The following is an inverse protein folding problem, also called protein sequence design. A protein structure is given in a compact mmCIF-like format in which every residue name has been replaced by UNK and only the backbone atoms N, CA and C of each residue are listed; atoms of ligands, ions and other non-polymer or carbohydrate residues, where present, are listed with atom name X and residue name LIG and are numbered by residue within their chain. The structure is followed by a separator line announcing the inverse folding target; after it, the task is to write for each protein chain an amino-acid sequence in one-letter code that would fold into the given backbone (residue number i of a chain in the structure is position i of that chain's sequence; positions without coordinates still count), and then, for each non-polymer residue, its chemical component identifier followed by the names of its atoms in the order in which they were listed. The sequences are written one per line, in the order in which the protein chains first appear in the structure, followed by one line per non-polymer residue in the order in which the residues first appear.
data_IF_774074748185
#
_entry.id   IF_774074748185
#
_cell.length_a   1.000
_cell.length_b   1.000
_cell.length_c   1.000
_cell.angle_alpha   90.00
_cell.angle_beta   90.00
_cell.angle_gamma   90.00
#
_symmetry.space_group_name_H-M   'P 1'
#
loop_
_entity.id
_entity.type
_entity.pdbx_description
1 polymer ?
#
# COMPACT_ATOMS: atom_id res chain seq x y z
N UNK A 1 -12.15 16.07 2.17
CA UNK A 1 -12.58 15.02 2.10
C UNK A 1 -11.32 14.94 3.10
N UNK A 2 -11.86 13.99 4.32
CA UNK A 2 -11.36 14.03 5.55
C UNK A 2 -11.69 12.88 6.31
N UNK A 3 -12.79 12.63 6.70
CA UNK A 3 -13.61 11.28 7.30
C UNK A 3 -12.82 9.75 7.02
N UNK A 4 -13.28 9.25 5.94
CA UNK A 4 -12.71 8.24 4.95
C UNK A 4 -10.86 8.30 4.96
N UNK A 5 -10.16 9.07 4.92
CA UNK A 5 -8.79 8.66 5.23
C UNK A 5 -8.60 8.86 6.51
N UNK A 6 -9.04 9.49 7.57
CA UNK A 6 -9.06 9.67 9.11
C UNK A 6 -9.15 8.25 9.68
N UNK A 7 -10.67 7.41 9.09
CA UNK A 7 -10.54 6.31 9.26
C UNK A 7 -9.45 5.18 9.03
N UNK A 8 -9.22 5.61 7.45
CA UNK A 8 -8.03 4.66 7.01
C UNK A 8 -6.85 4.53 7.69
N UNK A 9 -6.21 5.55 8.25
CA UNK A 9 -5.44 5.92 8.87
C UNK A 9 -5.36 5.07 10.57
N UNK A 10 -6.55 5.62 11.00
CA UNK A 10 -6.80 5.08 12.39
C UNK A 10 -6.62 3.19 12.49
N UNK A 11 -7.25 2.54 11.17
CA UNK A 11 -7.09 1.72 10.97
C UNK A 11 -5.47 0.84 10.47
N UNK A 12 -4.73 1.30 10.67
CA UNK A 12 -3.13 1.31 10.41
C UNK A 12 -3.13 1.02 9.01
N UNK A 13 -3.75 1.90 7.73
CA UNK A 13 -3.81 1.99 6.31
C UNK A 13 -3.14 3.32 6.29
N UNK A 14 -2.69 3.27 4.98
CA UNK A 14 -1.77 4.25 4.46
C UNK A 14 -1.87 5.03 3.12
N UNK A 15 -3.04 5.57 3.37
CA UNK A 15 -4.26 6.42 2.14
C UNK A 15 -3.25 7.28 0.84
N UNK A 16 -2.95 6.49 -0.02
CA UNK A 16 -1.55 6.55 -1.09
C UNK A 16 -2.65 8.00 -2.02
N UNK A 17 -3.51 7.14 -2.56
CA UNK A 17 -4.40 8.02 -4.05
C UNK A 17 -5.82 7.72 -3.46
N UNK A 18 -6.40 9.34 -4.03
CA UNK A 18 -8.11 9.39 -3.80
C UNK A 18 -8.55 9.27 -5.40
N UNK A 19 -10.08 8.95 -6.06
CA UNK A 19 -10.30 8.97 -7.14
C UNK A 19 -12.27 9.24 -7.06
N UNK A 20 -12.35 10.14 -7.57
CA UNK A 20 -13.99 9.94 -8.34
C UNK A 20 -14.29 9.37 -9.13
N UNK A 21 -15.69 8.67 -9.08
CA UNK A 21 -15.83 7.77 -10.19
C UNK A 21 -17.25 8.36 -10.32
N UNK A 22 -18.21 7.51 -11.71
CA UNK A 22 -19.83 7.52 -11.09
C UNK A 22 -20.02 9.26 -11.29
N UNK A 23 -19.86 9.95 -12.47
CA UNK A 23 -20.31 11.28 -12.81
C UNK A 23 -21.70 11.71 -13.51
N UNK A 24 -21.67 10.07 -14.29
CA UNK A 24 -23.11 10.30 -14.43
C UNK A 24 -24.02 10.28 -13.56
N UNK A 25 -25.08 11.14 -13.67
CA UNK A 25 -26.47 11.59 -12.82
C UNK A 25 -26.97 9.96 -12.42
N UNK A 26 -27.48 9.63 -11.44
CA UNK A 26 -28.91 8.36 -11.62
C UNK A 26 -30.14 8.68 -12.32
N UNK A 27 -30.96 8.07 -12.77
CA UNK A 27 -31.86 8.87 -13.52
C UNK A 27 -32.01 7.11 -14.90
N UNK A 28 -33.37 6.82 -15.02
CA UNK A 28 -33.94 5.63 -15.70
C UNK A 28 -34.03 6.25 -16.87
N UNK A 29 -34.01 7.91 -17.28
CA UNK A 29 -34.50 8.11 -18.38
C UNK A 29 -33.13 8.25 -19.58
N UNK A 30 -33.82 7.11 -20.56
CA UNK A 30 -32.61 6.49 -21.64
C UNK A 30 -31.77 7.98 -22.14
N UNK A 31 -32.15 9.34 -22.32
CA UNK A 31 -31.78 10.22 -22.58
C UNK A 31 -30.37 10.72 -21.50
N UNK A 32 -30.76 10.24 -20.22
CA UNK A 32 -29.88 10.58 -19.36
C UNK A 32 -28.72 9.47 -19.62
N UNK A 33 -28.88 8.68 -19.68
CA UNK A 33 -27.99 7.12 -19.75
C UNK A 33 -27.10 7.46 -21.04
N UNK A 34 -27.72 8.19 -22.05
CA UNK A 34 -26.56 8.59 -23.30
C UNK A 34 -25.36 9.68 -23.03
N UNK A 35 -25.65 10.62 -22.26
CA UNK A 35 -25.18 11.74 -21.84
C UNK A 35 -23.94 11.32 -20.50
N UNK A 36 -24.30 10.10 -19.99
CA UNK A 36 -23.13 9.31 -18.79
C UNK A 36 -22.38 9.42 -19.31
N UNK A 37 -21.42 8.83 -20.81
CA UNK A 37 -20.26 8.68 -21.13
C UNK A 37 -19.52 10.32 -20.89
N UNK A 38 -20.29 11.11 -21.20
CA UNK A 38 -19.80 12.78 -21.86
C UNK A 38 -19.41 13.23 -20.07
N UNK A 39 -19.74 12.63 -19.27
CA UNK A 39 -20.11 13.23 -17.24
C UNK A 39 -18.98 12.61 -17.34
N UNK A 40 -18.50 10.92 -17.29
CA UNK A 40 -17.65 10.49 -16.79
C UNK A 40 -16.20 10.61 -17.67
N UNK A 41 -16.24 11.25 -18.79
CA UNK A 41 -14.91 11.91 -19.56
C UNK A 41 -14.66 13.84 -18.78
N UNK A 42 -15.81 14.55 -18.22
CA UNK A 42 -15.26 15.45 -17.75
C UNK A 42 -15.57 15.64 -16.21
N UNK A 43 -15.94 14.75 -15.55
CA UNK A 43 -15.87 14.75 -14.14
C UNK A 43 -14.81 14.26 -13.69
N UNK A 44 -13.42 13.22 -13.90
CA UNK A 44 -12.81 13.74 -13.84
C UNK A 44 -11.35 15.05 -13.55
N UNK A 45 -11.96 16.06 -14.52
CA UNK A 45 -11.29 17.36 -14.69
C UNK A 45 -11.58 18.42 -13.83
N UNK A 46 -12.91 17.97 -13.07
CA UNK A 46 -13.24 19.37 -12.24
C UNK A 46 -13.01 18.82 -10.82
N UNK A 47 -12.23 19.80 -10.32
CA UNK A 47 -11.84 19.82 -8.91
C UNK A 47 -12.53 19.57 -8.11
N UNK A 48 -14.08 19.54 -8.09
CA UNK A 48 -14.81 19.97 -7.05
C UNK A 48 -16.38 18.97 -7.64
N UNK A 49 -16.21 18.26 -8.72
CA UNK A 49 -17.24 17.27 -9.08
C UNK A 49 -16.71 15.83 -7.99
N UNK A 50 -17.90 15.76 -7.33
CA UNK A 50 -18.13 14.94 -6.65
C UNK A 50 -18.59 13.83 -7.40
N UNK A 51 -17.92 12.50 -8.10
CA UNK A 51 -18.48 11.63 -8.40
C UNK A 51 -19.75 10.96 -7.34
N UNK A 52 -20.62 9.89 -8.07
CA UNK A 52 -21.61 9.01 -6.97
C UNK A 52 -20.90 8.11 -6.85
N UNK A 53 -19.50 7.87 -6.41
CA UNK A 53 -18.23 7.01 -6.03
C UNK A 53 -16.91 7.79 -5.61
N UNK A 54 -17.08 7.61 -4.55
CA UNK A 54 -15.06 8.27 -4.18
C UNK A 54 -14.71 6.47 -3.96
N UNK A 55 -13.39 6.16 -4.50
CA UNK A 55 -12.48 5.33 -4.27
C UNK A 55 -10.70 5.65 -3.79
N UNK A 56 -10.70 5.05 -2.71
CA UNK A 56 -9.37 5.60 -1.87
C UNK A 56 -8.77 3.79 -2.05
N UNK A 57 -7.35 4.60 -2.99
CA UNK A 57 -6.16 3.09 -2.66
C UNK A 57 -5.51 3.29 -1.67
N UNK A 58 -5.34 2.20 -0.55
CA UNK A 58 -4.65 2.40 0.79
C UNK A 58 -3.69 1.32 1.09
N UNK A 59 -2.67 1.32 1.40
CA UNK A 59 -2.10 0.23 1.65
C UNK A 59 -1.31 -0.15 3.17
N UNK A 60 -1.66 -1.41 3.30
CA UNK A 60 -1.50 -2.03 4.93
C UNK A 60 -0.53 -1.83 5.00
N UNK A 61 0.17 -0.85 6.39
CA UNK A 61 1.58 -0.97 7.05
C UNK A 61 1.78 -2.23 7.30
N UNK A 62 3.28 -2.95 7.10
CA UNK A 62 3.84 -3.91 7.42
C UNK A 62 4.23 -3.69 8.73
N UNK A 63 3.55 -4.54 10.17
CA UNK A 63 3.86 -3.89 11.17
C UNK A 63 5.16 -4.50 11.08
N UNK A 64 6.23 -3.66 11.37
CA UNK A 64 7.84 -4.34 11.76
C UNK A 64 7.19 -4.66 12.87
N UNK A 65 7.91 -6.08 13.23
CA UNK A 65 7.60 -6.79 14.59
C UNK A 65 8.98 -5.51 15.27
N UNK A 66 8.21 -4.67 16.05
CA UNK A 66 9.41 -4.13 17.49
C UNK A 66 9.33 -5.37 18.37
N UNK A 67 10.26 -6.09 18.12
CA UNK A 67 10.56 -7.44 19.34
C UNK A 67 12.22 -6.79 18.78
N UNK A 68 12.76 -7.04 20.14
CA UNK A 68 14.43 -6.91 20.57
C UNK A 68 14.31 -8.32 19.42
N UNK A 69 15.34 -8.30 18.91
CA UNK A 69 15.48 -9.70 17.83
C UNK A 69 16.04 -10.37 19.02
N UNK A 70 15.58 -11.65 19.43
CA UNK A 70 15.77 -12.61 19.97
C UNK A 70 16.88 -13.29 19.75
N UNK A 71 18.45 -12.88 19.52
CA UNK A 71 19.49 -13.41 18.99
C UNK A 71 19.38 -14.63 19.82
N UNK A 72 19.28 -15.82 19.19
CA UNK A 72 19.22 -17.52 19.40
C UNK A 72 20.48 -17.35 19.84
N UNK A 73 20.86 -17.22 20.92
CA UNK A 73 22.70 -17.18 21.35
C UNK A 73 23.13 -19.29 21.31
N UNK A 74 22.28 -19.50 21.03
CA UNK A 74 22.23 -21.03 20.69
C UNK A 74 23.54 -21.50 19.53
N UNK A 75 23.79 -20.77 18.85
CA UNK A 75 24.86 -20.82 17.69
C UNK A 75 25.88 -20.60 18.28
N UNK A 76 26.23 -20.03 18.99
CA UNK A 76 27.34 -19.96 20.37
C UNK A 76 27.78 -21.25 20.54
N UNK A 77 26.85 -21.81 20.74
CA UNK A 77 27.21 -23.41 21.65
C UNK A 77 27.62 -24.96 20.56
N UNK A 78 27.53 -24.61 19.33
CA UNK A 78 27.92 -25.44 18.38
C UNK A 78 29.29 -25.60 18.44
N UNK A 79 30.44 -24.48 18.85
CA UNK A 79 31.63 -24.79 18.73
C UNK A 79 32.64 -26.62 18.83
N UNK A 80 31.74 -27.11 19.32
CA UNK A 80 32.04 -29.17 19.10
C UNK A 80 32.53 -29.23 17.71
N UNK A 81 31.27 -28.97 16.90
CA UNK A 81 30.92 -29.31 15.70
C UNK A 81 32.55 -28.73 14.48
N UNK A 82 32.75 -27.45 14.55
CA UNK A 82 33.36 -26.59 14.33
C UNK A 82 34.75 -27.28 13.37
N UNK A 83 34.93 -28.82 14.04
CA UNK A 83 36.36 -29.25 13.33
C UNK A 83 36.10 -30.33 12.42
N UNK A 84 34.84 -30.50 11.41
CA UNK A 84 34.25 -31.10 10.60
C UNK A 84 33.88 -30.07 9.65
N UNK A 85 34.61 -29.56 9.13
CA UNK A 85 34.62 -28.97 7.63
C UNK A 85 33.70 -27.75 7.30
N UNK A 86 34.23 -27.14 7.43
CA UNK A 86 33.98 -25.68 6.79
C UNK A 86 34.66 -24.89 6.45
N UNK A 87 35.53 -24.70 5.33
CA UNK A 87 35.88 -23.41 4.98
C UNK A 87 35.34 -22.13 4.70
N UNK A 88 35.81 -21.20 5.81
CA UNK A 88 35.19 -19.48 5.83
C UNK A 88 35.31 -19.00 4.36
N UNK A 89 33.73 -18.73 3.86
CA UNK A 89 33.92 -18.02 2.93
C UNK A 89 34.39 -16.42 3.29
N UNK A 90 35.52 -15.92 3.21
CA UNK A 90 35.64 -14.48 3.80
C UNK A 90 34.47 -13.88 2.74
N UNK A 91 33.56 -12.80 2.85
CA UNK A 91 32.75 -12.50 1.79
C UNK A 91 33.52 -10.77 1.63
N UNK A 92 34.00 -10.49 0.49
CA UNK A 92 34.61 -9.45 -0.33
C UNK A 92 33.86 -8.56 -0.11
N UNK A 93 33.80 -7.60 0.45
CA UNK A 93 32.42 -6.53 0.52
C UNK A 93 33.27 -5.17 -0.66
N UNK A 94 33.51 -5.36 -2.25
CA UNK A 94 33.56 -4.28 -2.71
C UNK A 94 32.59 -2.70 -2.38
N UNK A 95 32.93 -2.05 -1.98
CA UNK A 95 32.45 -0.55 -2.04
C UNK A 95 32.96 -0.15 -3.76
N UNK A 96 31.91 -0.13 -4.22
CA UNK A 96 32.05 0.58 -5.81
C UNK A 96 31.06 2.17 -5.44
N UNK A 97 32.09 3.40 -6.09
CA UNK A 97 31.61 4.89 -5.93
C UNK A 97 30.15 4.58 -6.57
#
# INVERSE_FOLDING_TARGET
MGQLETQLRVNGFSPERHSTTLFALPSHNRSWQKTAPFFETLGPRLPFAAGGLIMVEASKRANHKTGTPVMNAASKRLGVLSGLGAKQVKPVISSRW
#
